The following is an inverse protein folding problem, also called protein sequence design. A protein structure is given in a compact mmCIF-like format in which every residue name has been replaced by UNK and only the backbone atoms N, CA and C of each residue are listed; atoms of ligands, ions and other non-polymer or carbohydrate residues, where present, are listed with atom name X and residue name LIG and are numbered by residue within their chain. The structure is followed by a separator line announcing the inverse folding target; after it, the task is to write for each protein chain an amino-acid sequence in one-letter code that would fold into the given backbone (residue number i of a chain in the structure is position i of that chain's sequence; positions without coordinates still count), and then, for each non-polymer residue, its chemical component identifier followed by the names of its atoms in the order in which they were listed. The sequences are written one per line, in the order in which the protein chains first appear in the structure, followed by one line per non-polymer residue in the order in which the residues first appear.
data_IF_099730089831
#
_entry.id   IF_099730089831
#
_cell.length_a   1.000
_cell.length_b   1.000
_cell.length_c   1.000
_cell.angle_alpha   90.00
_cell.angle_beta   90.00
_cell.angle_gamma   90.00
#
_symmetry.space_group_name_H-M   'P 1'
#
loop_
_entity.id
_entity.type
_entity.pdbx_description
1 polymer ?
#
# COMPACT_ATOMS: atom_id res chain seq x y z
N UNK A 1 -65.46 -50.20 35.25
CA UNK A 1 -65.71 -49.30 34.25
C UNK A 1 -64.83 -47.95 34.48
N UNK A 2 -63.31 -47.96 34.16
CA UNK A 2 -62.38 -46.92 33.97
C UNK A 2 -61.48 -47.46 33.23
N UNK A 3 -61.49 -46.69 32.33
CA UNK A 3 -60.39 -46.59 30.64
C UNK A 3 -59.07 -45.93 30.86
N UNK A 4 -57.76 -47.20 30.76
CA UNK A 4 -56.65 -46.53 31.08
C UNK A 4 -56.29 -46.06 29.20
N UNK A 5 -55.96 -45.01 28.49
CA UNK A 5 -55.45 -44.79 27.48
C UNK A 5 -53.96 -44.91 27.49
N UNK A 6 -53.17 -45.42 27.48
CA UNK A 6 -51.82 -45.54 26.63
C UNK A 6 -51.44 -44.81 25.49
N UNK A 7 -50.59 -43.49 25.51
CA UNK A 7 -50.16 -42.93 24.85
C UNK A 7 -48.81 -43.25 24.28
N UNK A 8 -48.83 -43.78 22.99
CA UNK A 8 -47.54 -44.25 22.09
C UNK A 8 -46.74 -42.84 21.86
N UNK A 9 -45.79 -42.69 22.25
CA UNK A 9 -44.89 -41.79 21.72
C UNK A 9 -44.28 -42.23 20.67
N UNK A 10 -44.43 -41.74 19.39
CA UNK A 10 -43.66 -42.33 18.02
C UNK A 10 -42.24 -41.37 17.70
N UNK A 11 -41.11 -41.73 17.81
CA UNK A 11 -39.76 -40.81 18.27
C UNK A 11 -40.00 -40.29 16.37
N UNK A 12 -39.61 -39.50 16.26
CA UNK A 12 -39.49 -38.62 15.00
C UNK A 12 -37.96 -38.32 15.15
N UNK A 13 -37.11 -39.45 14.70
CA UNK A 13 -35.53 -38.67 14.75
C UNK A 13 -35.63 -37.77 13.24
N UNK A 14 -35.74 -36.92 13.41
CA UNK A 14 -35.00 -36.10 12.77
C UNK A 14 -33.53 -35.80 12.10
N UNK A 15 -33.22 -36.34 10.82
CA UNK A 15 -32.27 -36.30 10.32
C UNK A 15 -31.61 -34.78 9.99
N UNK A 16 -31.17 -34.14 10.67
CA UNK A 16 -30.56 -31.97 9.96
C UNK A 16 -29.65 -33.29 9.05
N UNK A 17 -30.09 -32.83 7.68
CA UNK A 17 -29.03 -32.52 6.86
C UNK A 17 -28.37 -31.14 6.96
N UNK A 18 -27.64 -30.84 7.63
CA UNK A 18 -27.13 -29.99 7.29
C UNK A 18 -26.53 -29.82 5.78
N UNK A 19 -27.43 -28.61 5.36
CA UNK A 19 -27.21 -27.65 3.57
C UNK A 19 -25.91 -27.31 4.32
N UNK A 20 -24.76 -27.20 3.70
CA UNK A 20 -23.60 -26.57 3.59
C UNK A 20 -24.30 -24.97 2.81
N UNK A 21 -23.83 -24.13 4.16
CA UNK A 21 -24.77 -22.73 3.89
C UNK A 21 -23.39 -22.55 2.75
N UNK A 22 -24.46 -21.80 1.44
CA UNK A 22 -23.97 -21.55 -0.20
C UNK A 22 -23.16 -20.85 0.23
N UNK A 23 -21.53 -20.95 0.03
CA UNK A 23 -20.23 -20.78 -0.81
C UNK A 23 -21.14 -19.63 -1.80
N UNK A 24 -21.06 -18.24 -0.82
CA UNK A 24 -20.94 -16.96 -1.12
C UNK A 24 -19.92 -16.84 -2.76
N UNK A 25 -20.33 -17.00 -3.65
CA UNK A 25 -19.56 -17.04 -5.07
C UNK A 25 -19.15 -15.51 -5.20
N UNK A 26 -18.14 -14.96 -4.33
CA UNK A 26 -17.92 -13.37 -4.41
C UNK A 26 -17.28 -13.62 -5.87
N UNK A 27 -18.10 -12.74 -6.52
CA UNK A 27 -17.90 -12.53 -8.03
C UNK A 27 -16.36 -11.97 -8.50
N UNK A 28 -15.72 -13.16 -9.24
CA UNK A 28 -14.10 -13.12 -9.18
C UNK A 28 -14.00 -11.15 -10.50
N UNK A 29 -13.04 -10.60 -9.42
CA UNK A 29 -12.94 -9.80 -10.98
C UNK A 29 -11.98 -10.82 -11.89
N UNK A 30 -11.02 -10.29 -12.85
CA UNK A 30 -10.58 -10.93 -13.88
C UNK A 30 -9.27 -11.78 -13.55
N UNK A 31 -9.71 -12.70 -12.33
CA UNK A 31 -8.82 -14.26 -12.30
C UNK A 31 -8.41 -14.85 -13.60
N UNK A 32 -7.43 -14.83 -13.83
CA UNK A 32 -7.16 -15.93 -15.11
C UNK A 32 -7.62 -16.85 -14.87
N UNK A 33 -7.95 -18.12 -15.88
CA UNK A 33 -8.51 -19.57 -15.85
C UNK A 33 -7.82 -20.05 -15.14
N UNK A 34 -6.46 -19.65 -15.11
CA UNK A 34 -4.83 -20.62 -14.62
C UNK A 34 -4.87 -20.70 -12.75
N UNK A 35 -5.65 -18.93 -12.88
CA UNK A 35 -5.32 -18.53 -11.21
C UNK A 35 -6.74 -19.56 -10.70
N UNK A 36 -7.19 -19.78 -10.95
CA UNK A 36 -8.96 -20.23 -10.81
C UNK A 36 -8.25 -21.88 -10.47
N UNK A 37 -7.32 -22.53 -11.20
CA UNK A 37 -6.82 -24.04 -11.00
C UNK A 37 -6.15 -23.65 -9.67
N UNK A 38 -5.36 -23.13 -9.87
CA UNK A 38 -4.43 -22.72 -8.35
C UNK A 38 -4.74 -22.74 -7.09
N UNK A 39 -6.58 -21.87 -7.47
CA UNK A 39 -7.27 -21.94 -6.17
C UNK A 39 -8.07 -22.98 -5.95
N UNK A 40 -8.34 -23.92 -6.48
CA UNK A 40 -8.92 -25.49 -6.59
C UNK A 40 -7.52 -26.28 -5.89
N UNK A 41 -7.03 -25.99 -6.42
CA UNK A 41 -5.41 -26.50 -5.67
C UNK A 41 -5.08 -26.77 -4.60
N UNK A 42 -5.25 -25.12 -4.20
CA UNK A 42 -4.70 -24.62 -2.62
C UNK A 42 -6.12 -25.26 -2.04
N UNK A 43 -7.49 -24.82 -2.32
CA UNK A 43 -8.29 -25.22 -1.60
C UNK A 43 -9.00 -26.96 -1.35
N UNK A 44 -7.90 -27.66 -1.76
CA UNK A 44 -8.15 -29.28 -1.77
C UNK A 44 -8.32 -29.66 -0.29
N UNK A 45 -8.73 -30.55 -0.26
CA UNK A 45 -8.91 -30.98 1.26
C UNK A 45 -7.94 -31.32 2.36
N UNK A 46 -6.59 -31.65 1.45
CA UNK A 46 -5.04 -32.00 1.85
C UNK A 46 -4.46 -30.48 2.22
N UNK A 47 -4.96 -29.80 2.01
CA UNK A 47 -4.23 -28.33 2.48
C UNK A 47 -4.76 -27.68 4.08
N UNK A 48 -3.69 -27.80 4.80
CA UNK A 48 -3.69 -27.23 6.14
C UNK A 48 -3.51 -26.08 6.10
N UNK A 49 -4.47 -25.06 6.38
CA UNK A 49 -4.61 -23.45 6.29
C UNK A 49 -3.69 -23.00 7.27
N UNK A 50 -3.35 -23.40 8.28
CA UNK A 50 -2.40 -23.19 9.25
C UNK A 50 -1.20 -23.16 8.32
N UNK A 51 -0.96 -23.74 7.44
CA UNK A 51 0.81 -23.68 7.43
C UNK A 51 0.12 -23.18 5.68
N UNK A 52 -0.73 -22.30 5.20
CA UNK A 52 -1.15 -21.91 3.42
C UNK A 52 -0.29 -21.80 2.53
N UNK A 53 0.93 -20.84 3.56
CA UNK A 53 2.03 -20.57 2.45
C UNK A 53 3.14 -21.69 1.63
N UNK A 54 3.10 -23.26 2.85
CA UNK A 54 4.06 -24.34 2.87
C UNK A 54 3.32 -25.23 1.78
N UNK A 55 2.25 -24.91 1.20
CA UNK A 55 1.68 -25.23 0.11
C UNK A 55 2.06 -24.86 -1.63
N UNK A 56 2.80 -25.11 -2.22
CA UNK A 56 3.24 -24.42 -3.50
C UNK A 56 1.83 -23.67 -4.28
N UNK A 57 0.75 -24.78 -4.11
CA UNK A 57 -0.38 -24.56 -4.73
C UNK A 57 -0.53 -23.17 -4.02
N UNK A 58 -1.10 -22.73 -2.82
CA UNK A 58 -1.22 -21.85 -2.17
C UNK A 58 -0.75 -20.54 -2.43
N UNK A 59 0.93 -20.76 -2.31
CA UNK A 59 1.84 -19.48 -3.09
C UNK A 59 1.68 -18.93 -4.01
N UNK A 60 1.57 -20.03 -5.06
CA UNK A 60 1.26 -19.57 -6.69
C UNK A 60 0.14 -19.12 -7.14
N UNK A 61 -1.33 -19.37 -6.17
CA UNK A 61 -2.42 -18.92 -6.37
C UNK A 61 -2.20 -17.38 -5.63
N UNK A 62 -1.48 -16.63 -4.29
CA UNK A 62 -1.08 -15.47 -4.07
C UNK A 62 -0.13 -14.99 -4.78
N UNK A 63 0.80 -15.49 -5.53
CA UNK A 63 1.76 -14.99 -6.92
C UNK A 63 0.49 -14.60 -7.69
N UNK A 64 -0.43 -15.32 -8.29
CA UNK A 64 -1.10 -15.23 -9.40
C UNK A 64 -2.31 -14.00 -9.10
N UNK A 65 -2.81 -13.85 -8.02
CA UNK A 65 -3.62 -12.79 -7.39
C UNK A 65 -3.13 -11.31 -7.28
N UNK A 66 -1.60 -11.55 -7.47
CA UNK A 66 -1.20 -10.31 -6.72
C UNK A 66 -1.47 -9.14 -7.80
N UNK A 67 -1.91 -8.69 -8.40
CA UNK A 67 -2.50 -7.99 -9.52
C UNK A 67 -3.55 -7.31 -9.31
N UNK A 68 -4.34 -7.94 -8.48
CA UNK A 68 -5.91 -8.15 -8.62
C UNK A 68 -6.06 -8.04 -6.03
N UNK A 69 -5.51 -8.86 -6.29
CA UNK A 69 -5.41 -9.24 -4.66
C UNK A 69 -4.01 -9.10 -3.78
N UNK A 70 -3.91 -8.14 -2.42
CA UNK A 70 -2.73 -8.30 -1.83
C UNK A 70 -2.60 -10.21 -1.22
N UNK A 71 -1.55 -10.48 -0.83
CA UNK A 71 -1.45 -11.65 0.04
C UNK A 71 -2.65 -11.48 1.72
N UNK A 72 -3.15 -10.81 2.14
CA UNK A 72 -4.10 -10.80 3.04
C UNK A 72 -5.48 -10.89 2.85
N UNK A 73 -5.23 -10.12 1.27
CA UNK A 73 -6.85 -10.84 0.91
C UNK A 73 -6.83 -12.08 0.46
N UNK A 74 -5.72 -12.70 -0.36
CA UNK A 74 -5.80 -14.13 -0.21
C UNK A 74 -5.98 -15.29 0.84
N UNK A 75 -5.22 -14.72 1.76
CA UNK A 75 -5.65 -15.59 2.75
C UNK A 75 -7.00 -15.40 3.07
N UNK A 76 -7.80 -14.43 3.98
CA UNK A 76 -9.15 -13.92 3.93
C UNK A 76 -9.79 -15.15 2.83
N UNK A 77 -9.49 -14.74 1.24
CA UNK A 77 -10.58 -15.45 0.35
C UNK A 77 -10.33 -16.59 0.55
N UNK A 78 -9.33 -17.57 1.03
CA UNK A 78 -8.70 -18.63 1.10
C UNK A 78 -9.42 -19.32 2.86
N UNK A 79 -9.94 -19.05 3.62
CA UNK A 79 -10.33 -18.97 4.69
C UNK A 79 -9.48 -19.06 5.54
N UNK A 80 -7.91 -18.78 5.06
CA UNK A 80 -6.88 -19.24 5.89
C UNK A 80 -6.84 -18.33 7.18
N UNK A 81 -6.40 -18.19 8.52
CA UNK A 81 -5.84 -17.45 9.15
C UNK A 81 -4.54 -15.98 8.78
N UNK A 82 -5.09 -14.80 9.21
CA UNK A 82 -4.22 -14.05 8.38
C UNK A 82 -3.00 -13.99 9.40
N UNK A 83 -2.63 -14.68 10.10
CA UNK A 83 -1.46 -14.99 10.87
C UNK A 83 -0.81 -16.41 10.32
N UNK A 84 0.13 -16.16 9.21
CA UNK A 84 0.75 -16.96 8.80
C UNK A 84 2.36 -17.53 9.10
N UNK A 85 2.68 -18.97 9.50
CA UNK A 85 3.76 -19.58 9.13
C UNK A 85 4.46 -18.68 7.63
N UNK A 86 5.73 -18.38 7.67
CA UNK A 86 6.61 -17.52 6.59
C UNK A 86 6.54 -19.08 5.57
N UNK A 87 6.72 -18.89 4.70
CA UNK A 87 6.73 -19.72 3.74
C UNK A 87 8.28 -20.62 3.94
N UNK A 88 8.78 -21.75 3.62
CA UNK A 88 9.52 -22.63 4.40
C UNK A 88 10.62 -22.88 3.13
N UNK A 89 12.00 -22.40 3.42
CA UNK A 89 12.73 -22.32 2.78
C UNK A 89 13.06 -24.43 1.92
N UNK A 90 12.82 -25.02 2.32
CA UNK A 90 12.17 -26.14 1.49
C UNK A 90 11.26 -26.43 0.32
N UNK A 91 10.05 -25.58 0.57
CA UNK A 91 9.41 -25.17 -0.82
C UNK A 91 9.65 -24.06 -1.29
N UNK A 92 10.43 -23.40 -0.88
CA UNK A 92 10.88 -22.37 -2.15
C UNK A 92 12.02 -22.78 -2.55
N UNK A 93 12.89 -23.80 -2.64
CA UNK A 93 14.13 -24.58 -3.01
C UNK A 93 13.56 -25.50 -4.30
N UNK A 94 12.18 -26.57 -3.63
CA UNK A 94 11.48 -27.02 -4.45
C UNK A 94 10.86 -26.37 -5.70
N UNK A 95 11.01 -25.29 -5.39
CA UNK A 95 9.93 -24.28 -6.48
C UNK A 95 10.91 -23.56 -7.15
N UNK A 96 12.36 -23.31 -6.85
CA UNK A 96 13.31 -22.63 -7.39
C UNK A 96 14.94 -23.93 -8.22
N UNK A 97 14.55 -24.73 -7.91
CA UNK A 97 15.29 -25.97 -8.43
C UNK A 97 16.35 -26.08 -7.69
N UNK A 98 16.64 -25.83 -6.35
CA UNK A 98 17.47 -25.62 -5.41
C UNK A 98 18.11 -24.74 -5.56
N UNK A 99 17.58 -23.44 -5.96
CA UNK A 99 18.56 -22.34 -6.22
C UNK A 99 17.94 -21.47 -4.95
N UNK A 100 19.52 -20.54 -4.38
CA UNK A 100 18.97 -19.73 -3.31
C UNK A 100 18.51 -17.94 -4.03
N UNK A 101 17.60 -18.18 -5.00
CA UNK A 101 16.89 -17.45 -5.59
C UNK A 101 16.17 -17.82 -6.44
N UNK A 102 14.60 -17.36 -6.62
CA UNK A 102 14.03 -18.13 -8.22
C UNK A 102 14.26 -16.86 -9.18
N UNK A 103 14.51 -17.51 -9.93
CA UNK A 103 14.11 -17.03 -11.33
C UNK A 103 12.63 -16.84 -11.99
N UNK A 104 12.69 -15.89 -12.57
CA UNK A 104 10.74 -16.07 -13.68
C UNK A 104 10.90 -17.33 -14.39
N UNK A 105 11.58 -17.47 -14.78
CA UNK A 105 11.62 -19.24 -15.36
C UNK A 105 11.21 -19.78 -14.01
N UNK A 106 11.54 -19.89 -13.01
CA UNK A 106 11.08 -21.41 -11.96
C UNK A 106 10.24 -21.13 -11.45
N UNK A 107 9.22 -19.48 -11.60
CA UNK A 107 8.14 -19.56 -11.38
C UNK A 107 7.24 -19.96 -12.26
N UNK A 108 8.09 -19.69 -13.99
CA UNK A 108 6.47 -20.19 -14.27
C UNK A 108 6.53 -21.47 -14.49
N UNK A 109 7.87 -22.36 -14.22
CA UNK A 109 7.65 -23.93 -14.12
C UNK A 109 7.45 -24.34 -13.73
N UNK A 110 7.33 -23.69 -11.98
CA UNK A 110 6.78 -24.79 -10.73
C UNK A 110 5.04 -24.38 -11.28
N UNK A 111 5.18 -22.69 -11.79
CA UNK A 111 3.08 -22.42 -12.02
C UNK A 111 2.73 -23.58 -12.90
N UNK A 112 3.14 -23.72 -14.03
CA UNK A 112 2.79 -25.14 -15.05
C UNK A 112 2.99 -26.14 -14.49
N UNK A 113 3.90 -26.59 -13.64
CA UNK A 113 4.19 -27.84 -13.01
C UNK A 113 3.05 -28.54 -12.11
N UNK A 114 2.35 -27.26 -10.94
CA UNK A 114 1.30 -27.39 -10.32
C UNK A 114 -0.03 -27.25 -11.02
N UNK A 115 -0.07 -26.83 -12.40
CA UNK A 115 -1.22 -27.00 -12.91
C UNK A 115 -1.37 -28.04 -13.71
N UNK A 116 -0.57 -28.83 -14.12
CA UNK A 116 -0.15 -30.29 -14.45
C UNK A 116 -0.80 -31.48 -13.75
N UNK A 117 -0.30 -30.91 -12.67
CA UNK A 117 -0.39 -31.60 -11.60
C UNK A 117 -2.14 -31.89 -10.71
N UNK A 118 -3.01 -30.67 -11.41
CA UNK A 118 -4.23 -30.29 -10.56
C UNK A 118 -5.11 -30.81 -11.21
N UNK A 119 -6.67 -31.55 -10.62
CA UNK A 119 -7.07 -32.49 -11.92
C UNK A 119 -8.01 -31.08 -12.44
N UNK A 120 -8.60 -30.96 -14.23
CA UNK A 120 -9.00 -30.00 -14.65
C UNK A 120 -8.41 -29.16 -14.66
N UNK A 121 -7.37 -28.72 -14.39
CA UNK A 121 -6.42 -27.84 -14.48
C UNK A 121 -6.06 -27.20 -15.66
N UNK A 122 -6.39 -25.79 -15.97
CA UNK A 122 -6.27 -24.89 -17.21
C UNK A 122 -5.08 -24.44 -16.77
N UNK A 123 -4.41 -24.47 -18.26
CA UNK A 123 -3.16 -23.73 -18.44
C UNK A 123 -3.91 -21.77 -18.94
N UNK A 124 -3.01 -20.82 -18.68
CA UNK A 124 -3.30 -19.83 -19.42
C UNK A 124 -2.95 -20.08 -20.45
N UNK A 125 -3.95 -18.51 -21.24
CA UNK A 125 -3.82 -18.48 -23.43
C UNK A 125 -2.01 -18.01 -23.04
N UNK A 126 -1.93 -17.27 -22.47
CA UNK A 126 -0.42 -16.63 -22.70
C UNK A 126 0.60 -16.59 -21.37
N UNK A 127 2.25 -17.03 -21.46
CA UNK A 127 2.50 -17.14 -20.68
C UNK A 127 3.10 -15.54 -20.30
N UNK A 128 2.70 -14.28 -21.01
CA UNK A 128 3.12 -13.29 -20.50
C UNK A 128 2.14 -12.83 -19.25
N UNK A 129 0.85 -13.51 -19.14
CA UNK A 129 0.17 -13.33 -17.69
C UNK A 129 1.34 -13.30 -16.53
N UNK A 130 1.50 -14.90 -16.62
CA UNK A 130 2.23 -15.53 -15.51
C UNK A 130 3.46 -14.54 -14.99
N UNK A 131 4.27 -14.06 -16.71
CA UNK A 131 5.59 -13.32 -16.61
C UNK A 131 5.03 -11.76 -15.34
N UNK A 132 4.15 -11.19 -16.10
CA UNK A 132 3.57 -9.74 -15.64
C UNK A 132 3.11 -10.44 -14.03
N UNK A 133 2.81 -11.25 -13.41
CA UNK A 133 2.71 -11.38 -12.12
C UNK A 133 3.98 -11.73 -11.27
N UNK A 134 5.02 -12.34 -11.91
CA UNK A 134 6.03 -12.04 -11.33
C UNK A 134 7.03 -10.70 -11.48
N UNK A 135 6.91 -10.14 -12.37
CA UNK A 135 7.38 -8.95 -12.74
C UNK A 135 7.04 -7.88 -11.51
N UNK A 136 5.63 -8.03 -11.11
CA UNK A 136 5.15 -7.17 -10.32
C UNK A 136 5.57 -7.77 -8.14
N UNK A 137 5.54 -9.08 -8.35
CA UNK A 137 6.72 -9.62 -7.37
C UNK A 137 7.89 -8.89 -7.31
N UNK A 138 8.94 -9.04 -8.28
CA UNK A 138 9.82 -8.20 -8.35
C UNK A 138 9.75 -6.78 -8.34
N UNK A 139 9.42 -5.92 -8.70
CA UNK A 139 8.93 -4.70 -8.50
C UNK A 139 8.74 -4.45 -7.24
N UNK A 140 8.32 -5.09 -6.07
CA UNK A 140 7.85 -5.01 -4.93
C UNK A 140 9.40 -5.24 -4.56
N UNK A 141 10.09 -6.13 -4.06
CA UNK A 141 11.02 -6.19 -3.97
C UNK A 141 12.44 -6.21 -4.56
N UNK A 142 12.03 -5.46 -5.51
CA UNK A 142 13.45 -4.37 -5.39
C UNK A 142 14.21 -5.40 -6.68
N UNK A 143 14.05 -6.45 -7.44
CA UNK A 143 14.86 -7.28 -8.40
C UNK A 143 14.56 -7.14 -9.69
N UNK A 144 13.85 -5.88 -10.21
CA UNK A 144 13.40 -5.47 -11.83
C UNK A 144 14.66 -5.79 -12.42
N UNK A 145 16.06 -5.54 -12.25
CA UNK A 145 16.75 -5.38 -13.04
C UNK A 145 17.62 -6.96 -13.41
N UNK A 146 17.10 -7.97 -12.35
CA UNK A 146 17.50 -9.34 -13.13
C UNK A 146 16.69 -10.14 -12.79
N UNK A 147 14.97 -10.24 -12.30
CA UNK A 147 14.41 -10.88 -12.31
C UNK A 147 14.62 -12.37 -11.20
N UNK A 148 15.62 -12.29 -10.70
CA UNK A 148 15.65 -13.25 -9.71
C UNK A 148 15.29 -12.59 -8.01
N UNK A 149 14.81 -13.44 -7.66
CA UNK A 149 14.37 -12.68 -6.56
C UNK A 149 14.78 -14.07 -5.03
N UNK A 150 15.83 -13.40 -3.74
CA UNK A 150 15.97 -13.88 -2.99
C UNK A 150 15.15 -15.11 -2.45
N UNK A 151 15.20 -15.76 -1.52
CA UNK A 151 14.03 -16.25 -0.55
C UNK A 151 13.63 -15.16 0.52
N UNK A 152 14.58 -14.29 1.63
CA UNK A 152 14.25 -13.77 2.70
C UNK A 152 13.23 -12.37 1.59
N UNK A 153 13.52 -11.83 0.34
CA UNK A 153 12.68 -10.73 -0.02
C UNK A 153 11.63 -11.30 -0.34
N UNK A 154 11.76 -12.93 -1.06
CA UNK A 154 10.39 -13.38 -1.27
C UNK A 154 9.27 -13.70 -0.25
N UNK A 155 9.68 -13.78 0.90
CA UNK A 155 9.03 -13.76 1.75
C UNK A 155 8.64 -12.68 2.54
N UNK A 156 9.26 -12.02 2.69
CA UNK A 156 9.27 -10.40 3.49
C UNK A 156 7.64 -10.28 2.13
N UNK A 157 8.07 -9.99 0.80
CA UNK A 157 6.75 -9.68 0.16
C UNK A 157 5.50 -10.68 0.86
N UNK A 158 5.78 -11.54 0.74
CA UNK A 158 3.92 -12.14 1.39
C UNK A 158 3.45 -12.04 2.71
N UNK A 159 4.57 -11.31 3.70
CA UNK A 159 4.45 -10.77 5.12
C UNK A 159 4.04 -9.50 4.99
N UNK A 160 4.98 -8.28 3.86
CA UNK A 160 4.53 -7.40 4.69
C UNK A 160 3.86 -6.36 3.32
N UNK A 161 3.69 -6.82 1.97
CA UNK A 161 2.98 -6.34 0.95
C UNK A 161 1.50 -5.68 1.03
N UNK A 162 0.66 -6.72 2.34
CA UNK A 162 -0.47 -6.63 2.56
C UNK A 162 -0.74 -5.25 3.75
N UNK A 163 0.64 -4.80 4.28
CA UNK A 163 0.80 -3.87 5.63
C UNK A 163 1.04 -2.33 5.15
N UNK A 164 -0.47 -2.09 5.57
CA UNK A 164 -0.46 -0.53 5.46
C UNK A 164 0.32 0.39 5.31
N UNK A 165 1.00 1.38 3.99
CA UNK A 165 1.84 2.15 4.43
C UNK A 165 3.11 1.20 3.94
N UNK A 166 3.35 0.15 3.81
CA UNK A 166 4.18 -0.57 3.17
C UNK A 166 4.22 -0.80 1.55
N UNK A 167 5.35 0.14 0.89
CA UNK A 167 5.39 0.28 -0.47
C UNK A 167 6.07 -0.64 -1.74
N UNK A 168 5.85 -1.03 -2.56
CA UNK A 168 7.20 -1.57 -3.47
C UNK A 168 8.37 -0.90 -3.44
N UNK A 169 9.19 -1.18 -3.99
CA UNK A 169 10.31 -0.98 -4.38
C UNK A 169 10.34 0.23 -5.33
N UNK A 170 9.83 -0.28 -6.20
CA UNK A 170 9.28 0.17 -7.55
C UNK A 170 7.96 0.05 -8.32
N UNK A 171 7.53 1.02 -8.59
CA UNK A 171 6.09 0.95 -9.09
C UNK A 171 5.42 0.12 -10.22
N UNK A 172 6.62 -0.57 -10.69
CA UNK A 172 6.33 -1.59 -11.87
C UNK A 172 7.91 -1.66 -12.22
N UNK A 173 8.33 -2.72 -12.87
CA UNK A 173 9.45 -3.25 -13.61
C UNK A 173 9.44 -2.58 -14.99
N UNK A 174 8.59 -2.29 -15.45
CA UNK A 174 8.38 -1.50 -16.80
C UNK A 174 8.58 -0.27 -16.64
N UNK A 175 9.78 1.09 -17.32
CA UNK A 175 9.75 1.88 -17.07
C UNK A 175 8.73 3.08 -17.97
N UNK A 176 7.53 2.23 -18.81
CA UNK A 176 6.54 3.18 -19.49
C UNK A 176 5.33 2.62 -18.83
N UNK A 177 5.44 1.69 -17.89
CA UNK A 177 4.28 1.89 -16.68
C UNK A 177 4.82 3.12 -15.56
N UNK A 178 6.44 2.70 -14.70
CA UNK A 178 6.64 3.48 -13.69
C UNK A 178 6.51 5.16 -14.33
N UNK A 179 6.87 5.27 -15.09
CA UNK A 179 6.50 6.75 -15.65
C UNK A 179 4.92 7.11 -15.59
N UNK A 180 4.35 6.54 -15.82
CA UNK A 180 2.79 7.19 -15.63
C UNK A 180 1.62 6.64 -14.18
N UNK A 181 2.60 5.53 -13.36
CA UNK A 181 2.27 4.89 -12.24
C UNK A 181 2.25 6.10 -10.88
N UNK A 182 1.48 6.65 -10.35
CA UNK A 182 2.20 7.63 -9.14
C UNK A 182 2.55 6.87 -8.13
N UNK A 183 3.76 7.14 -7.68
CA UNK A 183 4.41 6.16 -6.67
C UNK A 183 3.59 6.10 -5.39
N UNK A 184 4.00 5.26 -4.84
CA UNK A 184 3.63 4.94 -3.85
C UNK A 184 4.52 5.48 -2.55
N UNK A 185 3.84 5.80 -1.26
CA UNK A 185 4.30 6.52 -0.22
C UNK A 185 4.34 5.70 0.78
N UNK A 186 5.24 5.59 1.62
CA UNK A 186 5.75 4.63 2.62
C UNK A 186 5.02 5.01 3.49
N UNK A 187 4.32 4.75 4.44
CA UNK A 187 3.59 5.50 5.61
C UNK A 187 3.87 4.61 6.75
N UNK A 188 4.18 5.02 7.62
CA UNK A 188 4.63 4.44 8.90
C UNK A 188 3.12 4.12 9.57
N UNK A 189 2.79 3.13 10.24
CA UNK A 189 1.84 2.22 11.29
C UNK A 189 0.92 3.17 11.82
N UNK A 190 2.01 4.54 12.36
CA UNK A 190 1.80 5.73 13.63
C UNK A 190 0.65 6.81 12.10
N UNK A 191 0.80 6.77 11.23
CA UNK A 191 -0.16 7.50 10.16
C UNK A 191 -1.61 6.63 10.46
N UNK A 192 -2.41 7.10 10.71
CA UNK A 192 -3.79 6.68 10.79
C UNK A 192 -5.13 7.51 9.68
N UNK A 193 -4.26 7.96 9.04
CA UNK A 193 -4.93 8.88 7.74
C UNK A 193 -4.63 9.87 7.69
N UNK A 194 -3.74 10.87 9.12
CA UNK A 194 -3.91 11.97 9.26
C UNK A 194 -3.06 12.97 7.84
N UNK A 195 -1.89 12.30 6.85
CA UNK A 195 -1.74 12.37 6.33
C UNK A 195 -2.49 12.80 4.89
N UNK A 196 -3.43 11.54 4.95
CA UNK A 196 -4.45 11.89 3.96
C UNK A 196 -5.29 12.45 3.95
N UNK A 197 -5.81 13.48 4.89
CA UNK A 197 -6.87 14.32 5.53
C UNK A 197 -5.81 15.46 5.38
N UNK A 198 -4.19 15.89 5.63
CA UNK A 198 -3.37 16.69 4.78
C UNK A 198 -3.35 17.02 3.43
N UNK A 199 -2.98 16.13 2.41
CA UNK A 199 -3.43 15.71 1.36
C UNK A 199 -4.80 16.45 0.68
N UNK A 200 -5.64 15.93 1.46
CA UNK A 200 -7.54 16.24 1.27
C UNK A 200 -7.17 18.07 1.53
N UNK A 201 -6.55 18.38 2.65
CA UNK A 201 -7.08 19.96 2.65
C UNK A 201 -6.34 20.61 1.80
N UNK A 202 -4.85 20.39 1.33
CA UNK A 202 -4.07 20.71 0.54
C UNK A 202 -5.16 20.92 -1.21
N UNK A 203 -5.94 19.86 -1.36
CA UNK A 203 -6.47 20.26 -2.65
C UNK A 203 -7.71 21.52 -2.87
N UNK A 204 -7.95 22.12 -1.78
CA UNK A 204 -8.52 23.45 -1.61
C UNK A 204 -7.96 24.73 -2.34
N UNK A 205 -6.46 24.57 -1.77
CA UNK A 205 -5.82 25.54 -2.74
C UNK A 205 -4.72 25.67 -3.49
N UNK A 206 -3.99 24.15 -3.70
CA UNK A 206 -3.30 23.75 -4.57
C UNK A 206 -3.21 24.52 -5.91
N UNK A 207 -3.78 24.39 -6.52
CA UNK A 207 -3.95 25.27 -8.42
C UNK A 207 -4.36 27.03 -7.90
N UNK A 208 -4.98 27.12 -7.06
CA UNK A 208 -5.51 28.50 -6.73
C UNK A 208 -4.17 29.21 -6.22
N UNK A 209 -3.64 28.99 -5.07
CA UNK A 209 -2.62 29.46 -4.63
C UNK A 209 -0.76 29.24 -5.21
N UNK A 210 -0.48 27.96 -5.57
CA UNK A 210 0.07 27.00 -5.56
C UNK A 210 0.96 26.12 -4.48
N UNK A 211 1.11 25.30 -4.78
CA UNK A 211 1.59 24.38 -3.47
C UNK A 211 2.52 24.71 -2.01
N UNK A 212 2.90 25.13 -2.06
CA UNK A 212 4.18 26.11 -1.08
C UNK A 212 3.73 27.96 -0.69
N UNK A 213 2.46 27.82 -1.13
CA UNK A 213 1.72 29.06 -0.73
C UNK A 213 0.58 28.68 0.57
N UNK A 214 0.32 27.94 0.67
CA UNK A 214 -0.49 27.27 1.75
C UNK A 214 0.16 25.97 2.72
N UNK A 215 -0.19 26.52 4.20
CA UNK A 215 0.19 25.62 5.13
C UNK A 215 -0.32 24.06 4.71
N UNK A 216 -1.39 24.06 4.39
CA UNK A 216 -1.88 22.69 4.42
C UNK A 216 -1.11 21.73 3.02
N UNK A 217 -0.84 22.37 2.46
CA UNK A 217 -0.10 21.72 1.37
C UNK A 217 1.78 21.51 1.47
N UNK A 218 1.76 22.39 2.38
CA UNK A 218 3.42 22.51 2.81
C UNK A 218 3.63 21.50 3.65
N UNK A 219 2.53 21.16 4.81
CA UNK A 219 2.18 20.18 5.49
C UNK A 219 2.53 18.95 4.90
N UNK A 220 1.56 19.01 4.04
CA UNK A 220 1.27 17.83 3.30
C UNK A 220 2.37 16.94 2.43
N UNK A 221 3.07 18.42 1.84
CA UNK A 221 4.72 18.39 1.24
C UNK A 221 5.36 17.18 2.56
N UNK A 222 5.63 17.40 3.66
CA UNK A 222 5.96 16.98 4.41
C UNK A 222 6.00 15.39 4.72
N UNK A 223 4.21 14.82 4.71
CA UNK A 223 4.00 13.25 4.74
C UNK A 223 4.98 12.95 3.65
N UNK A 224 5.01 13.18 2.23
CA UNK A 224 5.94 12.50 1.56
C UNK A 224 7.50 12.88 1.35
N UNK A 225 8.04 13.09 2.39
CA UNK A 225 9.44 12.82 2.80
C UNK A 225 10.48 11.61 2.62
N UNK A 226 9.01 10.56 2.79
CA UNK A 226 10.07 8.98 2.48
C UNK A 226 9.82 8.98 1.31
N UNK A 227 9.01 9.36 0.61
CA UNK A 227 9.60 9.80 -1.11
C UNK A 227 10.10 10.68 -1.46
N UNK A 228 9.40 11.79 -2.40
CA UNK A 228 10.09 12.59 -3.24
C UNK A 228 8.65 13.86 -3.11
N UNK A 229 9.04 15.19 -2.76
CA UNK A 229 7.83 15.73 -2.86
C UNK A 229 6.84 15.94 -3.98
N UNK A 230 7.05 15.74 -5.33
CA UNK A 230 6.66 15.68 -6.94
C UNK A 230 5.59 14.96 -6.64
N UNK A 231 5.39 13.49 -5.67
CA UNK A 231 4.76 12.76 -5.73
C UNK A 231 3.50 13.50 -5.22
N UNK A 232 3.27 14.03 -4.04
CA UNK A 232 2.37 14.76 -3.62
C UNK A 232 2.05 15.60 -5.05
N UNK A 233 2.57 16.71 -5.97
CA UNK A 233 1.31 16.86 -7.23
C UNK A 233 1.46 15.72 -7.94
N UNK A 234 1.31 14.81 -7.94
CA UNK A 234 0.63 13.68 -8.78
C UNK A 234 -0.67 13.18 -8.54
N UNK A 235 -0.27 12.90 -7.00
CA UNK A 235 -2.17 13.27 -6.65
C UNK A 235 -2.39 14.17 -6.93
N UNK A 236 -2.10 15.79 -6.27
CA UNK A 236 -3.12 16.89 -6.23
C UNK A 236 -3.46 17.46 -7.32
N UNK A 237 -2.97 16.94 -8.45
CA UNK A 237 -3.37 17.26 -10.28
C UNK A 237 -4.18 15.92 -10.82
N UNK A 238 -5.30 16.61 -11.18
CA UNK A 238 -6.08 15.97 -11.87
C UNK A 238 -5.21 15.03 -13.11
N UNK A 239 -5.55 13.86 -13.34
CA UNK A 239 -5.08 13.51 -14.47
C UNK A 239 -4.75 13.96 -16.27
N UNK A 240 -6.21 14.92 -16.02
CA UNK A 240 -6.01 15.73 -17.65
C UNK A 240 -5.47 16.87 -17.53
N UNK A 241 -4.93 16.98 -16.42
CA UNK A 241 -3.61 17.93 -16.18
C UNK A 241 -2.09 17.46 -16.81
N UNK A 242 -1.88 17.73 -18.00
CA UNK A 242 -0.48 17.24 -18.67
C UNK A 242 0.42 18.65 -19.45
N UNK A 243 1.92 18.65 -19.22
CA UNK A 243 2.35 17.74 -17.49
C UNK A 243 2.07 18.54 -16.57
N UNK A 244 1.95 16.93 -15.51
CA UNK A 244 1.88 17.62 -14.26
C UNK A 244 2.88 18.85 -13.98
N UNK A 245 2.91 19.43 -12.74
CA UNK A 245 3.90 20.56 -12.96
C UNK A 245 4.78 19.68 -11.67
N UNK A 246 6.17 20.05 -11.42
CA UNK A 246 7.27 19.65 -10.71
C UNK A 246 7.17 20.72 -9.71
N UNK A 247 7.68 20.05 -8.51
CA UNK A 247 8.11 21.22 -7.31
C UNK A 247 9.12 22.46 -7.25
N UNK A 248 9.81 21.94 -8.16
CA UNK A 248 11.43 23.03 -9.05
C UNK A 248 10.98 23.90 -9.55
N UNK A 249 9.56 23.77 -10.45
CA UNK A 249 8.13 24.79 -11.12
C UNK A 249 7.56 25.37 -10.47
N UNK A 250 7.04 25.06 -9.22
CA UNK A 250 5.76 25.82 -8.20
C UNK A 250 7.20 27.28 -7.63
N UNK A 251 6.59 28.22 -7.46
CA UNK A 251 6.43 29.23 -6.07
C UNK A 251 7.77 28.64 -4.90
N UNK A 252 8.78 29.09 -4.58
CA UNK A 252 9.21 29.03 -3.53
C UNK A 252 8.26 29.06 -2.51
N UNK A 253 8.52 28.61 -1.36
CA UNK A 253 7.75 28.61 0.19
C UNK A 253 8.00 30.37 0.39
N UNK A 254 6.50 30.63 0.76
CA UNK A 254 6.82 32.20 0.91
C UNK A 254 6.60 32.25 2.89
N UNK A 255 7.54 32.92 3.04
CA UNK A 255 7.96 33.85 4.41
C UNK A 255 6.48 33.74 5.13
N UNK A 256 5.87 34.13 4.76
CA UNK A 256 4.18 34.11 4.93
C UNK A 256 4.17 32.86 5.92
N UNK A 257 3.35 32.20 4.87
CA UNK A 257 3.37 30.19 5.42
C UNK A 257 4.23 30.16 6.12
N UNK A 258 5.61 30.20 6.30
CA UNK A 258 6.47 30.04 6.60
C UNK A 258 6.45 30.03 8.62
N UNK A 259 6.14 31.49 8.50
CA UNK A 259 6.07 32.11 9.65
C UNK A 259 4.63 31.56 9.98
N UNK A 260 3.46 31.65 9.77
CA UNK A 260 2.02 30.93 10.42
C UNK A 260 2.15 29.56 11.12
N UNK A 261 3.08 28.50 10.04
CA UNK A 261 3.26 27.18 10.89
C UNK A 261 4.93 27.52 11.67
N UNK A 262 5.37 28.71 11.78
CA UNK A 262 6.22 28.56 13.02
C UNK A 262 5.88 29.55 14.18
N UNK A 263 4.53 30.48 14.32
CA UNK A 263 4.35 30.92 15.41
C UNK A 263 5.11 32.46 15.23
N UNK A 264 6.06 33.00 13.63
CA UNK A 264 6.42 34.00 13.66
C UNK A 264 7.77 33.92 13.63
N UNK A 265 8.59 32.66 13.83
CA UNK A 265 10.09 32.51 14.46
C UNK A 265 11.11 32.48 13.24
N UNK A 266 12.08 32.24 13.15
CA UNK A 266 13.07 33.10 11.58
C UNK A 266 13.35 31.06 11.62
N UNK A 267 13.11 30.10 12.10
CA UNK A 267 13.81 28.85 12.15
C UNK A 267 12.36 27.62 12.43
N UNK A 268 12.22 26.55 11.93
CA UNK A 268 11.10 25.88 12.20
C UNK A 268 12.24 24.60 13.17
N UNK A 269 11.60 24.88 14.55
CA UNK A 269 11.92 23.44 15.15
C UNK A 269 11.18 22.24 14.85
N UNK A 270 11.46 21.04 15.38
CA UNK A 270 10.83 20.16 15.61
C UNK A 270 9.55 19.90 16.66
N UNK A 271 9.21 20.71 17.36
CA UNK A 271 7.92 21.44 18.31
C UNK A 271 7.17 21.97 16.87
N UNK A 272 7.46 23.17 16.70
CA UNK A 272 6.86 24.21 15.42
C UNK A 272 6.38 23.21 14.47
N UNK A 273 6.73 22.52 13.86
CA UNK A 273 6.46 21.26 13.12
C UNK A 273 5.40 19.87 13.43
N UNK A 274 5.55 20.00 14.82
CA UNK A 274 4.52 19.28 15.45
C UNK A 274 3.40 20.02 15.81
N UNK A 275 3.25 21.01 16.43
CA UNK A 275 2.41 22.05 16.80
C UNK A 275 1.88 22.40 15.26
N UNK A 276 1.93 22.47 14.11
CA UNK A 276 1.54 23.24 12.80
C UNK A 276 0.76 21.79 12.19
N UNK A 277 1.32 20.79 12.49
CA UNK A 277 0.72 19.49 11.59
C UNK A 277 -0.68 19.14 12.52
N UNK A 278 -0.82 19.16 13.96
CA UNK A 278 -1.64 18.97 14.79
C UNK A 278 -2.52 20.11 14.69
N UNK A 279 -2.24 21.73 14.61
CA UNK A 279 -2.72 22.48 14.55
C UNK A 279 -3.79 22.66 13.06
N UNK A 280 -3.10 22.03 12.42
CA UNK A 280 -4.04 21.84 10.54
C UNK A 280 -4.58 20.59 10.46
N UNK A 281 -4.97 19.69 11.63
CA UNK A 281 -5.73 18.62 11.71
C UNK A 281 -6.93 19.12 12.48
N UNK A 282 -6.99 20.66 13.22
CA UNK A 282 -7.96 20.88 14.11
C UNK A 282 -8.97 21.87 12.99
N UNK A 283 -10.18 21.12 13.05
CA UNK A 283 -11.28 21.85 12.23
C UNK A 283 -10.86 21.64 10.89
N UNK A 284 -10.76 20.51 10.31
CA UNK A 284 -10.47 20.68 9.07
C UNK A 284 -11.22 21.24 7.59
N UNK A 285 -10.47 21.37 6.91
CA UNK A 285 -11.29 22.26 5.50
C UNK A 285 -12.16 20.51 4.60
N UNK A 286 -13.31 20.90 4.08
CA UNK A 286 -13.98 20.33 3.09
C UNK A 286 -14.01 21.46 2.02
N UNK A 287 -14.15 20.33 0.62
CA UNK A 287 -14.57 21.02 -0.55
C UNK A 287 -16.19 20.78 -0.89
N UNK A 288 -16.45 21.93 -0.88
CA UNK A 288 -18.16 21.85 -0.89
C UNK A 288 -18.47 22.34 -2.82
N UNK A 289 -17.36 22.07 -3.56
CA UNK A 289 -17.57 22.04 -5.25
C UNK A 289 -16.87 23.47 -6.42
N UNK A 290 -16.47 22.99 -7.03
CA UNK A 290 -15.93 23.89 -7.71
C UNK A 290 -14.90 22.94 -8.86
N UNK A 291 -14.51 23.58 -9.85
CA UNK A 291 -13.82 22.98 -10.91
C UNK A 291 -11.75 23.05 -10.27
N UNK A 292 -11.58 22.16 -10.74
CA UNK A 292 -9.84 21.69 -10.21
C UNK A 292 -9.21 23.82 -9.88
N UNK A 293 -8.41 24.14 -8.90
CA UNK A 293 -8.28 25.53 -9.22
C UNK A 293 -9.29 26.56 -8.95
N UNK A 294 -10.69 25.90 -8.68
CA UNK A 294 -11.57 27.12 -7.77
C UNK A 294 -12.39 26.45 -7.43
N UNK A 295 -11.55 25.76 -5.99
CA UNK A 295 -12.19 25.04 -5.19
C UNK A 295 -12.97 25.93 -4.57
N UNK A 296 -14.33 25.61 -3.66
CA UNK A 296 -14.52 26.77 -2.36
C UNK A 296 -14.48 25.70 -1.21
N UNK A 297 -13.71 25.81 -0.63
CA UNK A 297 -13.05 25.57 0.75
C UNK A 297 -14.38 25.65 1.87
N UNK A 298 -14.77 24.54 2.93
CA UNK A 298 -15.32 25.11 3.86
C UNK A 298 -14.56 24.86 4.69
N UNK A 299 -14.71 25.37 6.17
CA UNK A 299 -14.36 25.06 7.41
C UNK A 299 -15.16 24.16 8.33
N UNK A 300 -14.68 22.93 8.37
CA UNK A 300 -15.69 22.01 9.53
C UNK A 300 -15.18 22.18 10.74
N UNK A 301 -16.16 21.83 11.46
CA UNK A 301 -16.47 21.74 13.24
C UNK A 301 -16.02 19.84 13.73
N UNK A 302 -14.81 19.23 12.21
CA UNK A 302 -14.72 17.93 12.63
C UNK A 302 -13.27 18.47 12.57
N UNK A 303 -12.69 17.97 13.57
CA UNK A 303 -11.28 17.07 13.64
C UNK A 303 -10.73 15.79 12.76
N UNK A 304 -9.63 16.39 11.95
CA UNK A 304 -9.18 15.25 11.32
C UNK A 304 -8.51 13.86 11.64
N UNK A 305 -8.32 13.04 11.94
CA UNK A 305 -7.58 11.70 12.41
C UNK A 305 -6.06 12.01 12.62
N UNK A 306 -5.97 12.16 13.59
CA UNK A 306 -4.74 12.61 14.46
C UNK A 306 -3.66 11.50 14.40
N UNK A 307 -2.40 11.59 14.40
CA UNK A 307 -1.52 10.16 14.08
C UNK A 307 -1.23 9.83 15.53
N UNK A 308 -1.42 8.22 15.71
CA UNK A 308 -1.72 7.42 16.61
C UNK A 308 -0.23 7.79 17.63
N UNK A 309 0.88 7.89 16.81
CA UNK A 309 2.03 8.44 17.76
C UNK A 309 2.73 9.92 17.00
N UNK A 310 3.72 10.82 17.80
CA UNK A 310 4.04 12.00 17.27
C UNK A 310 5.44 11.56 16.88
N UNK A 311 5.85 10.20 16.98
CA UNK A 311 7.01 9.64 16.27
C UNK A 311 7.11 10.08 14.66
N UNK A 312 5.47 9.65 14.21
CA UNK A 312 5.39 9.82 12.69
C UNK A 312 5.60 10.88 12.00
N UNK A 313 5.63 12.29 13.22
CA UNK A 313 6.42 13.82 12.58
C UNK A 313 7.74 13.88 13.05
N UNK A 314 8.15 13.33 13.99
CA UNK A 314 9.55 13.00 14.45
C UNK A 314 10.40 12.39 13.21
N UNK A 315 9.35 11.56 12.55
CA UNK A 315 10.54 10.76 11.25
C UNK A 315 10.36 11.25 9.92
N UNK A 316 9.24 12.27 10.04
CA UNK A 316 9.39 13.02 8.55
C UNK A 316 10.58 14.22 8.54
N UNK A 317 10.21 14.50 9.75
CA UNK A 317 11.20 15.97 10.03
C UNK A 317 12.42 15.17 10.25
N UNK A 318 12.80 14.13 10.28
CA UNK A 318 14.33 13.62 10.67
C UNK A 318 15.06 13.35 9.39
N UNK A 319 14.20 13.00 8.16
CA UNK A 319 14.69 12.62 6.20
C UNK A 319 14.79 14.71 6.29
N UNK A 320 14.09 15.70 6.56
CA UNK A 320 13.92 16.51 6.29
C UNK A 320 15.23 17.12 6.58
N UNK A 321 15.34 17.35 7.95
CA UNK A 321 16.43 18.14 9.02
C UNK A 321 17.54 17.27 8.42
N UNK A 322 17.90 16.00 8.11
CA UNK A 322 19.01 15.38 7.22
C UNK A 322 19.03 15.70 6.15
N UNK A 323 18.41 15.67 5.15
CA UNK A 323 18.33 16.53 3.76
C UNK A 323 19.13 17.97 4.16
N UNK A 324 18.00 18.48 4.76
CA UNK A 324 18.78 20.18 5.19
C UNK A 324 20.67 20.66 6.07
N UNK A 325 20.83 19.34 6.68
CA UNK A 325 22.31 19.51 7.24
C UNK A 325 21.69 19.68 8.92
N UNK A 326 20.86 19.68 9.43
CA UNK A 326 20.35 19.97 10.75
C UNK A 326 20.00 18.82 11.95
N UNK A 327 20.52 17.83 11.19
CA UNK A 327 20.27 16.33 12.16
C UNK A 327 20.19 16.72 13.70
N UNK A 328 21.15 16.78 13.89
CA UNK A 328 22.12 17.46 16.05
C UNK A 328 20.99 18.24 16.68
N UNK A 329 20.29 19.32 15.61
CA UNK A 329 19.57 20.37 15.87
C UNK A 329 17.51 20.12 15.60
N UNK A 330 17.88 19.77 15.01
CA UNK A 330 16.25 19.40 14.16
C UNK A 330 15.52 20.58 14.29
N UNK A 331 16.15 21.91 13.95
CA UNK A 331 15.54 22.97 14.13
C UNK A 331 16.29 23.97 12.59
N UNK A 332 15.55 23.66 11.69
CA UNK A 332 15.91 24.01 9.80
C UNK A 332 15.68 25.28 9.69
N UNK A 333 16.34 26.39 8.93
CA UNK A 333 16.07 27.76 9.00
C UNK A 333 15.10 28.09 7.32
N UNK A 334 14.27 29.04 7.71
CA UNK A 334 13.63 28.94 6.18
C UNK A 334 14.62 28.77 4.98
N UNK A 335 15.36 29.55 4.52
CA UNK A 335 15.76 28.99 3.33
C UNK A 335 16.02 28.03 3.00
N UNK A 336 16.93 26.98 4.12
CA UNK A 336 17.07 25.48 4.21
C UNK A 336 15.62 24.76 3.42
N UNK A 337 15.11 25.38 4.26
CA UNK A 337 13.55 24.63 4.16
C UNK A 337 12.58 24.69 2.73
N UNK A 338 12.78 25.94 2.29
CA UNK A 338 12.21 26.54 1.23
C UNK A 338 12.94 25.75 0.02
N UNK A 339 14.49 25.56 0.22
CA UNK A 339 14.96 24.79 -0.59
C UNK A 339 14.90 23.30 -0.81
N UNK A 340 14.58 22.57 0.34
CA UNK A 340 14.17 21.24 0.51
C UNK A 340 12.65 21.08 -0.56
N UNK A 341 12.15 22.19 -0.24
CA UNK A 341 10.33 21.88 -0.84
C UNK A 341 10.66 21.53 -2.51
N UNK A 342 11.71 22.94 -2.72
CA UNK A 342 11.77 23.15 -4.06
C UNK A 342 12.61 22.23 -4.72
N UNK A 343 13.79 21.27 -4.55
CA UNK A 343 15.00 20.69 -4.84
C UNK A 343 14.96 19.15 -4.57
N UNK A 344 14.14 18.56 -3.77
CA UNK A 344 14.61 17.85 -2.58
C UNK A 344 14.35 16.40 -3.72
N UNK A 345 13.52 16.74 -4.43
CA UNK A 345 12.76 15.36 -5.49
C UNK A 345 13.27 15.15 -7.05
N UNK A 346 14.26 16.24 -6.67
CA UNK A 346 15.37 16.11 -7.94
C UNK A 346 16.97 15.93 -7.92
N UNK A 347 17.17 16.05 -6.50
CA UNK A 347 18.20 16.04 -5.98
C UNK A 347 18.87 14.60 -6.11
N UNK A 348 17.80 13.33 -5.84
CA UNK A 348 18.16 11.74 -5.76
C UNK A 348 19.06 11.37 -3.94
N UNK A 349 19.23 12.61 -3.30
CA UNK A 349 19.69 12.09 -2.18
C UNK A 349 18.70 12.32 -0.74
N UNK A 350 18.26 11.21 -0.33
CA UNK A 350 17.59 10.46 0.95
C UNK A 350 18.05 9.86 2.07
N UNK A 351 19.23 11.29 2.77
CA UNK A 351 19.84 10.74 3.76
C UNK A 351 18.51 10.79 5.39
N UNK A 352 19.24 9.86 6.09
CA UNK A 352 18.62 9.78 7.61
C UNK A 352 19.25 10.47 8.73
N UNK A 353 18.71 10.67 9.50
CA UNK A 353 19.20 11.14 11.42
C UNK A 353 18.84 10.12 11.64
#
# INVERSE_FOLDING_TARGET
MNTLISVLYLGLIGLVTALPSSLVARQDGPTSISCLSLRNSCNATAVDLNNFYNYTSCFLLTACSSNVENPAQVLIASQAPATQPQLTESVFYAMSNGSSYMTQQNYVDAYYQQISITPGGSYPDNVTYIIDQWLTIAAWTGFCATGNIPYANLVDWLEYSSVTGVCPSVASCDATVVARTIPCVPQPITDNGSCGEMVSQCQNWVAAQGLFQNEYCVLASFCYAWSNTDVLLQHEYPSYVSPTPTTSQQAILSEAVFYNMTGGAASMTQQNVIDAYYAGLTGTWMSIGGPFGAETAQKTNSDGPYPTSVDYIIDFWGIISAWTGFCDTRTIPYANLADYLSFAATSGYHPTC
#
